data_IF_583879102028
#
_entry.id   IF_583879102028
#
_cell.length_a   1.000
_cell.length_b   1.000
_cell.length_c   1.000
_cell.angle_alpha   90.00
_cell.angle_beta   90.00
_cell.angle_gamma   90.00
#
_symmetry.space_group_name_H-M   'P 1'
#
loop_
_entity.id
_entity.type
_entity.pdbx_description
1 polymer ?
#
# COMPACT_ATOMS: atom_id res chain seq x y z
N UNK A 1 -28.98 29.68 -25.88
CA UNK A 1 -28.89 28.48 -26.96
C UNK A 1 -29.84 27.45 -26.07
N UNK A 2 -30.95 26.78 -26.46
CA UNK A 2 -31.82 25.44 -25.73
C UNK A 2 -31.24 24.51 -25.26
N UNK A 3 -30.74 24.72 -24.40
CA UNK A 3 -30.45 23.21 -23.06
C UNK A 3 -31.74 21.88 -23.48
N UNK A 4 -31.11 21.56 -24.57
CA UNK A 4 -32.38 20.62 -24.76
C UNK A 4 -32.57 19.35 -23.09
N UNK A 5 -33.35 19.59 -22.41
CA UNK A 5 -33.30 19.27 -21.26
C UNK A 5 -33.72 17.60 -21.62
N UNK A 6 -32.45 16.99 -21.28
CA UNK A 6 -32.78 15.17 -21.39
C UNK A 6 -33.85 14.63 -20.70
N UNK A 7 -34.69 13.39 -21.10
CA UNK A 7 -35.77 13.08 -19.98
C UNK A 7 -34.40 11.98 -19.26
N UNK A 8 -34.88 11.81 -17.93
CA UNK A 8 -34.42 11.21 -17.02
C UNK A 8 -33.79 9.78 -17.03
N UNK A 9 -34.38 9.69 -17.46
CA UNK A 9 -34.42 7.78 -17.64
C UNK A 9 -34.08 7.76 -19.26
N UNK A 10 -33.48 8.40 -20.22
CA UNK A 10 -32.20 8.49 -20.93
C UNK A 10 -31.16 8.89 -20.62
N UNK A 11 -30.92 9.20 -19.18
CA UNK A 11 -29.72 9.28 -18.92
C UNK A 11 -28.41 8.29 -18.63
N UNK A 12 -28.75 7.12 -18.42
CA UNK A 12 -27.93 6.13 -18.81
C UNK A 12 -27.35 5.97 -19.80
N UNK A 13 -28.42 6.09 -21.17
CA UNK A 13 -27.94 5.84 -22.57
C UNK A 13 -27.36 6.74 -22.83
N UNK A 14 -27.11 7.96 -22.64
CA UNK A 14 -26.64 9.36 -23.07
C UNK A 14 -25.29 9.06 -21.83
N UNK A 15 -25.14 8.71 -21.02
CA UNK A 15 -24.02 8.39 -20.21
C UNK A 15 -22.74 7.69 -21.12
N UNK A 16 -23.16 6.09 -21.05
CA UNK A 16 -22.98 5.22 -22.11
C UNK A 16 -22.52 5.99 -23.59
N UNK A 17 -23.31 6.53 -24.28
CA UNK A 17 -22.40 7.15 -25.68
C UNK A 17 -21.43 8.23 -25.23
N UNK A 18 -21.48 8.72 -24.37
CA UNK A 18 -20.58 9.80 -23.79
C UNK A 18 -18.82 8.92 -23.54
N UNK A 19 -18.71 7.18 -22.63
CA UNK A 19 -18.11 6.76 -22.41
C UNK A 19 -17.80 6.00 -23.91
N UNK A 20 -18.13 5.86 -24.70
CA UNK A 20 -17.83 4.82 -26.01
C UNK A 20 -17.07 6.45 -26.53
N UNK A 21 -17.50 7.32 -27.00
CA UNK A 21 -16.87 8.61 -27.52
C UNK A 21 -15.55 8.95 -26.70
N UNK A 22 -15.38 8.06 -25.68
CA UNK A 22 -14.27 8.84 -24.75
C UNK A 22 -14.46 9.96 -23.97
N UNK A 23 -15.62 10.65 -23.96
CA UNK A 23 -15.83 11.54 -23.12
C UNK A 23 -15.89 11.54 -21.36
N UNK A 24 -15.15 10.96 -21.02
CA UNK A 24 -15.22 10.44 -19.26
C UNK A 24 -15.42 11.32 -18.51
N UNK A 25 -14.83 12.74 -18.83
CA UNK A 25 -15.24 13.51 -17.57
C UNK A 25 -16.29 14.10 -17.81
N UNK A 26 -17.15 14.04 -19.21
CA UNK A 26 -18.73 14.56 -18.98
C UNK A 26 -19.54 13.53 -18.40
N UNK A 27 -19.38 12.43 -18.34
CA UNK A 27 -19.82 10.90 -18.00
C UNK A 27 -19.88 11.38 -16.40
N UNK A 28 -18.71 11.82 -15.89
CA UNK A 28 -18.31 11.93 -14.24
C UNK A 28 -19.46 13.10 -13.76
N UNK A 29 -19.25 14.15 -14.81
CA UNK A 29 -20.35 15.14 -14.46
C UNK A 29 -21.76 15.68 -14.42
N UNK A 30 -22.00 14.69 -16.02
CA UNK A 30 -23.45 14.08 -15.81
C UNK A 30 -24.06 13.61 -15.35
N UNK A 31 -23.49 12.57 -15.10
CA UNK A 31 -23.89 11.22 -13.54
C UNK A 31 -24.11 12.25 -12.50
N UNK A 32 -22.88 12.80 -11.84
CA UNK A 32 -23.34 13.68 -10.49
C UNK A 32 -24.24 14.44 -10.65
N UNK A 33 -24.66 15.15 -11.63
CA UNK A 33 -25.98 16.01 -11.94
C UNK A 33 -27.29 15.44 -11.86
N UNK A 34 -27.21 13.72 -12.84
CA UNK A 34 -28.12 12.92 -12.62
C UNK A 34 -28.50 12.61 -10.86
N UNK A 35 -27.54 12.32 -10.56
CA UNK A 35 -27.98 11.78 -9.08
C UNK A 35 -28.27 12.76 -7.47
N UNK A 36 -27.82 14.13 -8.00
CA UNK A 36 -29.13 15.00 -7.62
C UNK A 36 -30.01 15.69 -7.90
N UNK A 37 -30.61 15.53 -8.93
CA UNK A 37 -31.55 15.50 -9.57
C UNK A 37 -32.94 14.97 -9.01
N UNK A 38 -33.60 15.46 -8.94
CA UNK A 38 -34.99 14.36 -8.06
C UNK A 38 -35.33 13.54 -7.63
N UNK A 39 -34.59 12.49 -6.69
CA UNK A 39 -34.25 11.32 -6.08
C UNK A 39 -34.61 10.10 -7.39
N UNK A 40 -33.45 10.03 -7.98
CA UNK A 40 -33.77 8.94 -9.36
C UNK A 40 -34.66 7.68 -8.64
N UNK A 41 -35.09 7.09 -9.56
CA UNK A 41 -35.69 5.87 -9.28
C UNK A 41 -34.49 4.76 -9.36
N UNK A 42 -34.97 4.04 -8.48
CA UNK A 42 -33.51 2.94 -7.99
C UNK A 42 -32.53 2.13 -8.83
N UNK A 43 -33.60 1.94 -10.56
CA UNK A 43 -32.64 1.19 -11.81
C UNK A 43 -31.94 2.24 -12.30
N UNK A 44 -32.85 3.67 -12.80
CA UNK A 44 -31.96 4.23 -13.22
C UNK A 44 -30.68 4.86 -12.29
N UNK A 45 -30.67 5.07 -10.90
CA UNK A 45 -29.63 5.09 -9.94
C UNK A 45 -28.39 4.13 -10.07
N UNK A 46 -28.54 3.17 -10.05
CA UNK A 46 -27.70 1.94 -10.56
C UNK A 46 -27.33 2.04 -11.95
N UNK A 47 -28.07 2.45 -12.75
CA UNK A 47 -27.17 2.71 -14.41
C UNK A 47 -26.31 3.46 -14.21
N UNK A 48 -26.71 4.33 -13.51
CA UNK A 48 -26.13 6.29 -13.64
C UNK A 48 -24.58 6.06 -12.88
N UNK A 49 -24.60 5.13 -11.50
CA UNK A 49 -23.34 4.81 -10.63
C UNK A 49 -22.52 3.39 -11.40
N UNK A 50 -23.01 2.68 -12.02
CA UNK A 50 -22.63 1.86 -12.71
C UNK A 50 -21.30 2.49 -13.91
N UNK A 51 -22.20 3.18 -14.96
CA UNK A 51 -21.74 4.20 -15.98
C UNK A 51 -20.55 5.55 -15.27
N UNK A 52 -20.93 5.78 -14.35
CA UNK A 52 -19.39 6.63 -13.49
C UNK A 52 -18.35 5.94 -13.22
N UNK A 53 -18.60 4.70 -12.60
CA UNK A 53 -17.71 3.93 -11.76
C UNK A 53 -16.86 3.44 -13.14
N UNK A 54 -17.30 2.79 -14.02
CA UNK A 54 -16.88 2.48 -15.92
C UNK A 54 -15.87 3.79 -16.03
N UNK A 55 -16.60 4.78 -15.93
CA UNK A 55 -15.89 6.09 -16.05
C UNK A 55 -14.58 6.57 -15.44
N UNK A 56 -14.50 6.05 -14.12
CA UNK A 56 -13.26 6.12 -12.96
C UNK A 56 -12.35 5.17 -13.29
N UNK A 57 -12.94 3.57 -13.80
CA UNK A 57 -11.87 2.79 -14.84
C UNK A 57 -11.12 3.10 -15.63
N UNK A 58 -11.60 3.63 -16.54
CA UNK A 58 -11.29 4.56 -17.71
C UNK A 58 -10.04 5.39 -17.46
N UNK A 59 -10.52 5.89 -16.61
CA UNK A 59 -9.33 6.83 -16.21
C UNK A 59 -7.75 6.40 -15.65
N UNK A 60 -8.36 5.41 -14.70
CA UNK A 60 -7.38 4.70 -13.96
C UNK A 60 -6.89 4.09 -14.72
N UNK A 61 -7.25 2.90 -16.02
CA UNK A 61 -6.60 2.37 -17.02
C UNK A 61 -5.34 3.60 -17.59
N UNK A 62 -5.83 4.41 -18.18
CA UNK A 62 -5.10 5.84 -18.51
C UNK A 62 -4.25 6.42 -17.78
N UNK A 63 -4.08 6.31 -16.53
CA UNK A 63 -2.98 6.63 -15.50
C UNK A 63 -2.17 5.81 -15.46
N UNK A 64 -2.52 4.46 -15.23
CA UNK A 64 -1.88 3.09 -14.77
C UNK A 64 -0.86 3.71 -16.25
N UNK A 65 -1.10 3.17 -17.58
CA UNK A 65 -0.39 3.15 -18.76
C UNK A 65 0.31 3.99 -18.51
N UNK A 66 0.31 5.26 -18.09
CA UNK A 66 1.16 6.25 -17.97
C UNK A 66 2.12 6.39 -16.98
N UNK A 67 2.02 5.50 -16.13
CA UNK A 67 3.25 4.98 -14.66
C UNK A 67 2.79 5.83 -13.93
N UNK A 68 1.46 6.85 -13.60
CA UNK A 68 0.84 7.45 -12.20
C UNK A 68 -0.28 6.65 -11.60
N UNK A 69 0.86 5.63 -11.31
CA UNK A 69 0.29 4.51 -10.35
C UNK A 69 -0.78 5.18 -9.10
N UNK A 70 -0.31 6.33 -8.43
CA UNK A 70 -0.95 6.60 -7.40
C UNK A 70 -2.30 7.03 -7.58
N UNK A 71 -2.33 8.18 -8.78
CA UNK A 71 -3.61 8.49 -9.59
C UNK A 71 -4.30 6.97 -10.17
N UNK A 72 -3.45 6.21 -10.54
CA UNK A 72 -4.56 5.43 -10.89
C UNK A 72 -5.43 4.61 -9.99
N UNK A 73 -4.36 4.53 -8.98
CA UNK A 73 -5.42 4.18 -7.28
C UNK A 73 -6.72 4.94 -6.65
N UNK A 74 -6.52 6.02 -7.04
CA UNK A 74 -7.36 7.43 -6.31
C UNK A 74 -8.76 6.65 -7.46
N UNK A 75 -8.53 6.82 -9.04
CA UNK A 75 -9.46 6.68 -9.25
C UNK A 75 -10.82 5.36 -9.64
N UNK A 76 -10.07 4.02 -9.55
CA UNK A 76 -10.29 2.78 -8.91
C UNK A 76 -10.84 3.01 -7.22
N UNK A 77 -10.30 3.94 -6.34
CA UNK A 77 -11.24 3.81 -5.03
C UNK A 77 -12.43 4.74 -5.15
N UNK A 78 -12.28 5.68 -5.84
CA UNK A 78 -13.18 6.49 -6.34
C UNK A 78 -14.70 5.44 -7.34
N UNK A 79 -13.88 5.03 -8.02
CA UNK A 79 -15.33 3.97 -8.71
C UNK A 79 -15.71 2.40 -7.74
N UNK A 80 -14.94 2.16 -6.58
CA UNK A 80 -15.18 1.71 -5.38
C UNK A 80 -16.30 1.96 -4.53
N UNK A 81 -16.15 3.52 -4.16
CA UNK A 81 -17.11 4.72 -3.43
C UNK A 81 -18.66 4.38 -4.27
N UNK A 82 -18.52 4.76 -5.72
CA UNK A 82 -19.72 5.16 -6.48
C UNK A 82 -20.29 3.38 -6.57
N UNK A 83 -19.83 2.21 -6.58
CA UNK A 83 -20.32 0.67 -6.56
C UNK A 83 -21.01 0.90 -5.46
N UNK A 84 -20.38 1.19 -4.26
CA UNK A 84 -21.03 0.71 -2.72
C UNK A 84 -22.05 1.65 -2.70
N UNK A 85 -21.53 2.62 -2.92
CA UNK A 85 -22.89 3.79 -2.42
C UNK A 85 -24.44 3.23 -3.39
N UNK A 86 -24.39 2.43 -4.38
CA UNK A 86 -25.22 1.47 -4.69
C UNK A 86 -25.80 -0.15 -4.48
N UNK A 87 -26.91 -0.24 -3.79
CA UNK A 87 -27.29 -1.23 -3.27
C UNK A 87 -27.00 -2.74 -4.32
N UNK A 88 -26.04 -2.84 -4.14
CA UNK A 88 -25.56 -4.47 -5.02
C UNK A 88 -25.32 -4.26 -6.43
N UNK A 89 -25.25 -3.15 -6.68
CA UNK A 89 -24.42 -2.62 -7.90
C UNK A 89 -23.01 -3.16 -8.65
N UNK A 90 -23.00 -4.12 -9.61
CA UNK A 90 -22.43 -4.92 -9.72
C UNK A 90 -20.98 -5.79 -8.84
N UNK A 91 -21.20 -6.79 -8.31
CA UNK A 91 -20.48 -6.91 -7.05
C UNK A 91 -19.39 -7.20 -7.56
N UNK A 92 -19.44 -8.61 -8.68
CA UNK A 92 -18.18 -8.66 -9.83
C UNK A 92 -17.55 -7.47 -10.05
N UNK A 93 -17.41 -6.37 -10.09
CA UNK A 93 -16.65 -5.24 -10.76
C UNK A 93 -16.18 -4.60 -9.66
N UNK A 94 -16.83 -4.77 -8.52
CA UNK A 94 -16.95 -4.01 -6.99
C UNK A 94 -15.42 -5.20 -6.66
N UNK A 95 -15.04 -6.19 -6.72
CA UNK A 95 -14.34 -7.24 -6.08
C UNK A 95 -13.35 -7.15 -7.23
N UNK A 96 -13.50 -7.01 -8.13
CA UNK A 96 -12.45 -6.47 -9.18
C UNK A 96 -11.42 -5.69 -8.99
N UNK A 97 -12.11 -4.28 -8.80
CA UNK A 97 -11.54 -3.32 -8.26
C UNK A 97 -10.72 -3.45 -7.01
N UNK A 98 -11.53 -4.19 -5.92
CA UNK A 98 -10.86 -4.06 -4.61
C UNK A 98 -9.60 -5.19 -5.22
N UNK A 99 -9.52 -6.20 -5.65
CA UNK A 99 -8.59 -6.91 -6.00
C UNK A 99 -7.60 -6.39 -6.63
N UNK A 100 -7.76 -5.20 -7.52
CA UNK A 100 -6.86 -4.47 -8.53
C UNK A 100 -5.93 -3.93 -7.32
N UNK A 101 -6.95 -3.19 -6.59
CA UNK A 101 -6.10 -2.12 -5.25
C UNK A 101 -5.50 -2.81 -4.62
N UNK A 102 -5.94 -4.08 -3.84
CA UNK A 102 -4.77 -5.15 -3.21
C UNK A 102 -3.62 -4.63 -4.06
N UNK A 103 -3.85 -5.41 -5.22
CA UNK A 103 -2.24 -6.13 -6.03
C UNK A 103 -1.33 -4.59 -6.13
N UNK A 104 -2.36 -3.61 -6.70
CA UNK A 104 -1.74 -2.13 -7.00
C UNK A 104 -0.92 -1.64 -5.41
N UNK A 105 -1.29 -1.58 -4.22
CA UNK A 105 -1.31 -1.49 -3.16
C UNK A 105 0.58 -1.21 -3.02
N UNK A 106 1.40 -2.24 -3.49
CA UNK A 106 2.89 -2.30 -2.70
C UNK A 106 3.29 -1.13 -4.06
N UNK A 107 2.69 -0.62 -4.81
CA UNK A 107 3.58 -0.06 -6.17
C UNK A 107 2.88 1.24 -5.53
N UNK A 108 1.76 1.64 -5.46
CA UNK A 108 1.37 2.80 -4.77
C UNK A 108 2.09 3.68 -3.29
N UNK A 109 2.39 2.69 -2.25
CA UNK A 109 3.32 3.13 -1.21
C UNK A 109 4.64 3.21 -1.15
N UNK A 110 5.05 2.44 -2.44
CA UNK A 110 6.70 2.51 -2.95
C UNK A 110 6.39 4.25 -3.28
N UNK A 111 5.33 4.52 -4.62
CA UNK A 111 5.66 5.77 -4.92
C UNK A 111 5.41 6.57 -3.94
N UNK A 112 4.56 7.38 -2.92
CA UNK A 112 3.84 7.62 -2.23
C UNK A 112 5.35 7.78 -1.15
N UNK A 113 5.82 7.17 -0.83
CA UNK A 113 7.62 6.96 -0.16
C UNK A 113 8.36 7.36 -0.05
N UNK A 114 8.19 7.78 -2.18
CA UNK A 114 9.31 8.39 -2.83
C UNK A 114 9.07 9.91 -2.93
N UNK A 115 8.09 10.54 -2.30
CA UNK A 115 7.68 12.03 -2.51
C UNK A 115 8.63 12.82 -1.39
N UNK A 116 8.73 14.24 -1.94
CA UNK A 116 9.46 14.98 -0.91
C UNK A 116 9.49 15.09 0.53
N UNK A 117 10.55 15.54 1.46
CA UNK A 117 10.49 15.47 2.68
C UNK A 117 9.92 17.16 2.87
N UNK A 118 8.57 17.12 2.71
CA UNK A 118 7.56 18.28 3.11
C UNK A 118 6.33 18.33 3.28
N UNK A 119 5.89 19.36 4.58
CA UNK A 119 4.74 19.09 5.01
C UNK A 119 3.21 18.78 4.18
N UNK A 120 3.55 19.49 2.88
CA UNK A 120 2.23 19.18 2.06
C UNK A 120 2.57 17.71 1.36
N UNK A 121 3.66 16.72 1.46
CA UNK A 121 3.61 15.44 1.10
C UNK A 121 3.44 14.29 2.47
N UNK A 122 4.08 15.29 4.19
CA UNK A 122 3.86 14.27 5.44
C UNK A 122 3.04 13.17 5.59
N UNK A 123 1.61 13.68 5.12
CA UNK A 123 0.71 12.60 5.82
C UNK A 123 0.47 11.64 4.53
N UNK A 124 0.59 11.87 3.29
CA UNK A 124 1.11 10.98 2.36
C UNK A 124 2.23 9.52 2.53
N UNK A 125 3.20 10.60 2.92
CA UNK A 125 4.56 9.65 3.19
C UNK A 125 4.32 8.84 4.72
N UNK A 126 3.51 8.98 5.44
CA UNK A 126 3.25 8.62 6.63
C UNK A 126 1.88 7.30 6.58
N UNK A 127 1.15 7.43 5.72
CA UNK A 127 0.08 6.89 5.01
C UNK A 127 0.68 5.68 4.76
N UNK A 128 1.36 5.99 3.64
CA UNK A 128 2.62 4.81 3.01
C UNK A 128 3.80 3.92 3.32
N UNK A 129 3.94 4.64 4.65
CA UNK A 129 5.25 3.73 5.92
C UNK A 129 3.92 3.02 6.26
N UNK A 130 2.53 3.36 6.92
CA UNK A 130 1.34 2.59 7.77
C UNK A 130 1.17 1.32 6.66
N UNK A 131 0.91 1.38 5.42
CA UNK A 131 1.00 0.27 4.54
C UNK A 131 1.79 -0.49 4.26
N UNK A 132 2.99 -0.02 4.35
CA UNK A 132 4.39 -0.80 4.04
C UNK A 132 4.43 -1.68 4.94
N UNK A 133 3.96 -0.95 6.36
CA UNK A 133 4.16 -2.11 8.04
C UNK A 133 3.10 -3.24 7.41
N UNK A 134 1.95 -2.97 7.40
CA UNK A 134 1.16 -3.89 7.07
C UNK A 134 1.26 -4.93 5.72
N UNK A 135 2.41 -4.49 4.91
CA UNK A 135 2.46 -5.37 3.95
C UNK A 135 3.85 -6.51 4.69
N UNK A 136 4.46 -5.87 5.43
CA UNK A 136 5.14 -6.78 5.82
C UNK A 136 5.42 -7.70 6.91
N UNK A 137 3.82 -7.34 7.86
CA UNK A 137 3.55 -7.60 8.92
C UNK A 137 2.97 -9.18 8.66
N UNK A 138 2.41 -9.51 7.42
CA UNK A 138 1.99 -10.48 6.65
C UNK A 138 3.05 -11.67 6.12
N UNK A 139 3.55 -12.69 6.95
CA UNK A 139 4.52 -13.44 5.86
C UNK A 139 3.63 -14.20 4.87
N UNK A 140 4.23 -13.88 3.15
CA UNK A 140 3.57 -14.27 2.34
C UNK A 140 4.54 -15.23 1.82
N UNK A 141 5.15 -16.97 2.00
CA UNK A 141 5.62 -17.75 1.31
C UNK A 141 4.75 -17.99 -0.36
N UNK A 142 5.63 -18.50 -1.13
CA UNK A 142 4.55 -18.86 -2.37
C UNK A 142 3.70 -19.17 -2.69
N UNK A 143 3.47 -20.39 -0.99
CA UNK A 143 1.92 -20.99 -1.02
C UNK A 143 0.82 -20.05 -0.98
N UNK A 144 1.37 -19.22 0.63
CA UNK A 144 0.63 -18.09 0.83
C UNK A 144 -0.26 -17.50 -0.24
N UNK A 145 1.01 -16.94 -0.76
CA UNK A 145 0.97 -15.66 -2.16
C UNK A 145 0.08 -16.76 -3.54
N UNK A 146 -0.25 -17.73 -3.59
CA UNK A 146 -1.02 -18.43 -4.47
C UNK A 146 -2.50 -18.89 -4.17
N UNK A 147 -2.45 -18.93 -2.47
CA UNK A 147 -3.90 -19.03 -2.20
C UNK A 147 -4.43 -17.50 -1.46
N UNK A 148 -3.53 -16.26 -1.68
CA UNK A 148 -4.03 -15.27 -1.22
C UNK A 148 -3.95 -13.50 -2.46
N UNK A 149 -4.70 -13.09 -2.12
CA UNK A 149 -4.92 -11.94 -3.37
C UNK A 149 -3.96 -11.08 -3.38
N UNK A 150 -2.45 -11.00 -2.89
CA UNK A 150 -1.62 -10.23 -2.71
C UNK A 150 -0.51 -10.95 -3.33
N UNK A 151 0.45 -10.28 -3.58
CA UNK A 151 2.01 -11.05 -4.20
C UNK A 151 3.33 -10.83 -3.28
N UNK A 152 3.76 -11.68 -3.37
CA UNK A 152 4.75 -11.96 -2.09
C UNK A 152 5.67 -11.10 -2.69
N UNK A 153 6.10 -9.94 -0.82
CA UNK A 153 7.03 -8.88 -1.36
C UNK A 153 8.74 -9.58 -1.88
N UNK A 154 9.37 -9.48 -2.39
CA UNK A 154 10.89 -9.70 -2.48
C UNK A 154 11.74 -8.89 -1.99
N UNK A 155 12.81 -9.29 -1.70
CA UNK A 155 14.03 -8.65 -1.19
C UNK A 155 14.20 -6.90 -2.01
N UNK A 156 14.39 -6.69 -3.15
CA UNK A 156 14.49 -5.58 -4.06
C UNK A 156 13.23 -5.16 -3.73
N UNK A 157 12.01 -5.33 -3.68
CA UNK A 157 10.78 -4.36 -3.41
C UNK A 157 11.38 -3.74 -1.42
N UNK A 158 11.89 -4.40 -0.83
CA UNK A 158 12.07 -4.62 0.47
C UNK A 158 13.09 -3.42 0.50
N UNK A 159 14.29 -3.45 -0.26
CA UNK A 159 15.30 -2.61 -0.29
C UNK A 159 15.03 -1.42 -0.96
N UNK A 160 14.23 -1.42 -2.47
CA UNK A 160 13.73 -0.09 -2.24
C UNK A 160 12.89 1.01 -1.89
N UNK A 161 12.23 0.11 -0.56
CA UNK A 161 11.04 1.17 0.17
C UNK A 161 11.83 1.22 1.39
N UNK A 162 12.76 0.59 1.76
CA UNK A 162 13.99 1.31 2.78
C UNK A 162 14.47 2.50 2.33
N UNK A 163 14.96 2.16 0.99
CA UNK A 163 15.30 3.58 0.49
C UNK A 163 14.71 4.24 0.56
N UNK A 164 13.80 4.63 0.22
CA UNK A 164 13.00 5.78 0.68
C UNK A 164 12.38 6.62 1.34
N UNK A 165 12.62 5.46 2.51
CA UNK A 165 12.04 6.08 4.02
C UNK A 165 13.55 7.30 4.85
N UNK A 166 12.58 7.74 5.56
CA UNK A 166 13.83 8.14 6.60
C UNK A 166 14.15 7.63 7.73
N UNK A 167 15.27 7.72 8.13
CA UNK A 167 15.64 6.88 9.73
C UNK A 167 14.68 7.07 10.57
N UNK A 168 13.78 7.97 10.97
CA UNK A 168 12.67 7.98 11.88
C UNK A 168 11.61 7.30 11.49
N UNK A 169 11.28 7.11 9.86
CA UNK A 169 9.79 6.44 9.46
C UNK A 169 10.63 5.07 9.68
N UNK A 170 11.83 4.78 9.32
CA UNK A 170 12.33 3.08 9.57
C UNK A 170 12.34 2.53 10.58
N UNK A 171 12.76 3.34 11.52
CA UNK A 171 12.67 3.02 12.78
C UNK A 171 11.45 2.99 13.38
N UNK A 172 10.22 3.63 12.96
CA UNK A 172 9.17 3.75 13.49
C UNK A 172 8.41 2.47 13.04
N UNK A 173 8.71 1.62 11.86
CA UNK A 173 7.97 0.29 11.51
C UNK A 173 8.51 -0.80 12.33
N UNK A 174 9.58 -0.89 13.18
CA UNK A 174 10.12 -1.76 13.73
C UNK A 174 9.28 -1.81 15.46
N UNK A 175 8.56 -0.55 15.80
CA UNK A 175 7.47 -0.56 17.13
C UNK A 175 6.53 -1.82 16.64
N UNK A 176 6.53 -1.79 17.98
CA UNK A 176 5.39 -2.90 18.52
C UNK A 176 5.73 -4.58 17.69
N UNK A 177 6.84 -4.36 17.30
CA UNK A 177 7.29 -6.15 17.22
C UNK A 177 6.78 -7.47 16.68
N UNK A 178 6.52 -6.67 15.06
CA UNK A 178 4.93 -7.33 14.39
C UNK A 178 5.69 -8.47 13.70
N UNK A 179 7.52 -8.32 13.39
CA UNK A 179 8.12 -9.84 12.67
C UNK A 179 7.42 -11.12 14.39
N UNK A 180 7.68 -10.96 15.22
CA UNK A 180 7.31 -11.76 16.50
C UNK A 180 5.95 -12.14 16.00
N UNK A 181 5.09 -11.88 15.88
CA UNK A 181 3.57 -12.24 15.11
C UNK A 181 3.96 -13.26 13.73
N UNK A 182 4.75 -12.59 13.23
CA UNK A 182 4.60 -13.38 11.63
C UNK A 182 5.79 -14.88 11.79
N UNK A 183 6.27 -15.39 12.43
CA UNK A 183 6.82 -16.52 13.08
C UNK A 183 5.03 -17.38 13.63
N UNK A 184 4.55 -17.40 14.17
CA UNK A 184 3.42 -17.75 14.50
C UNK A 184 2.10 -18.12 13.61
N UNK A 185 2.33 -17.18 12.75
CA UNK A 185 1.56 -17.23 11.25
C UNK A 185 1.84 -18.51 10.19
N UNK A 186 2.88 -18.71 10.30
CA UNK A 186 3.89 -19.23 9.42
C UNK A 186 3.60 -20.75 9.75
N UNK A 187 3.27 -21.19 11.24
CA UNK A 187 3.76 -22.77 11.22
C UNK A 187 5.08 -23.14 11.86
N UNK A 188 5.34 -24.15 12.51
CA UNK A 188 6.21 -24.70 13.51
C UNK A 188 6.93 -25.53 12.45
N UNK A 189 8.01 -24.68 12.38
CA UNK A 189 9.43 -24.74 11.64
C UNK A 189 9.15 -24.08 10.04
N UNK A 190 8.52 -23.60 9.91
CA UNK A 190 8.79 -22.60 8.47
C UNK A 190 9.78 -21.40 9.02
N UNK A 191 10.48 -21.46 7.88
CA UNK A 191 11.60 -19.80 8.45
C UNK A 191 10.76 -18.90 7.82
N UNK A 192 11.19 -17.87 8.08
CA UNK A 192 10.81 -16.25 7.83
C UNK A 192 11.10 -16.12 6.16
N UNK A 193 10.70 -15.71 5.29
CA UNK A 193 11.44 -15.41 3.65
C UNK A 193 12.33 -14.30 4.24
N UNK A 194 13.03 -14.09 3.20
CA UNK A 194 14.41 -13.34 2.97
C UNK A 194 14.02 -12.32 3.02
N UNK A 195 12.82 -12.07 2.42
CA UNK A 195 12.13 -10.12 2.73
C UNK A 195 11.88 -9.79 4.10
N UNK A 196 11.90 -10.43 5.00
CA UNK A 196 11.07 -10.04 6.20
C UNK A 196 12.70 -9.99 6.79
N UNK A 197 13.83 -10.76 6.66
CA UNK A 197 15.07 -10.97 6.96
C UNK A 197 15.66 -9.58 6.91
N UNK A 198 15.06 -8.97 5.34
CA UNK A 198 15.93 -7.97 4.97
C UNK A 198 15.44 -6.85 5.63
N UNK A 199 14.07 -7.01 5.60
CA UNK A 199 13.70 -5.77 6.58
C UNK A 199 14.05 -5.65 7.91
N UNK A 200 14.00 -6.54 8.62
CA UNK A 200 14.49 -6.63 9.91
C UNK A 200 16.01 -6.04 9.74
N UNK A 201 16.56 -6.52 8.73
CA UNK A 201 18.26 -5.80 9.02
C UNK A 201 18.15 -4.71 8.85
N UNK A 202 17.50 -4.17 7.79
CA UNK A 202 17.07 -2.32 7.49
C UNK A 202 16.83 -1.52 8.62
N UNK A 203 15.70 -2.49 9.27
CA UNK A 203 14.86 -1.39 10.17
C UNK A 203 16.23 -1.70 11.30
N UNK A 204 16.72 -2.84 12.00
CA UNK A 204 17.62 -2.64 12.93
C UNK A 204 18.96 -1.53 12.36
N UNK A 205 18.99 -1.17 11.55
CA UNK A 205 20.36 -0.26 10.46
C UNK A 205 19.59 1.21 11.02
N UNK A 206 18.17 1.21 10.98
CA UNK A 206 17.76 2.58 11.15
C UNK A 206 18.02 3.30 12.53
N UNK A 207 17.56 2.25 13.24
CA UNK A 207 17.68 2.61 14.78
C UNK A 207 19.23 2.08 15.13
N UNK A 208 19.81 1.77 14.74
CA UNK A 208 21.39 1.93 15.09
C UNK A 208 22.03 3.63 14.46
N UNK A 209 21.36 3.31 13.42
CA UNK A 209 21.78 5.10 12.90
C UNK A 209 21.25 6.32 13.89
N UNK A 210 19.86 6.17 13.82
CA UNK A 210 18.79 7.42 14.46
C UNK A 210 19.50 7.23 16.23
N UNK A 211 19.50 5.99 16.93
CA UNK A 211 20.73 5.80 18.22
C UNK A 211 22.15 6.17 18.41
N UNK A 212 22.45 5.96 17.30
CA UNK A 212 24.30 6.47 17.36
C UNK A 212 24.10 7.87 17.16
N UNK A 213 23.59 8.92 16.23
CA UNK A 213 22.99 10.46 16.06
C UNK A 213 22.56 10.88 16.77
N UNK A 214 21.49 10.62 17.49
CA UNK A 214 20.58 11.18 18.53
C UNK A 214 21.68 10.82 20.02
N UNK A 215 22.48 9.86 20.35
CA UNK A 215 22.88 9.37 21.22
C UNK A 215 22.12 9.31 22.11
N UNK A 216 21.05 8.03 21.74
CA UNK A 216 20.15 7.25 22.32
C UNK A 216 20.15 5.92 22.44
N UNK A 217 20.74 5.37 23.70
CA UNK A 217 21.70 3.82 23.74
C UNK A 217 20.47 2.92 23.49
N UNK A 218 19.46 2.97 24.32
CA UNK A 218 18.14 2.58 24.27
C UNK A 218 17.90 1.88 22.87
N UNK A 219 17.81 2.87 21.61
CA UNK A 219 17.72 2.83 20.09
C UNK A 219 18.81 1.35 19.53
N UNK A 220 19.81 1.60 20.02
CA UNK A 220 20.84 0.31 19.65
C UNK A 220 20.60 -0.64 20.57
N UNK A 221 20.33 -0.59 21.66
CA UNK A 221 19.64 -1.95 22.85
C UNK A 221 18.45 -2.31 21.53
N UNK A 222 17.65 -1.42 21.04
CA UNK A 222 15.86 -2.12 20.65
C UNK A 222 16.85 -2.80 19.22
N UNK A 223 17.51 -2.08 18.72
CA UNK A 223 18.33 -2.87 17.35
C UNK A 223 18.99 -4.05 17.37
N UNK A 224 19.80 -4.46 18.44
CA UNK A 224 20.26 -5.63 18.99
C UNK A 224 19.04 -6.48 19.12
N UNK A 225 17.96 -6.65 19.56
CA UNK A 225 17.04 -7.20 20.00
C UNK A 225 16.68 -7.84 18.26
N UNK A 226 15.43 -6.57 17.48
CA UNK A 226 15.52 -6.55 16.42
C UNK A 226 16.39 -7.48 15.83
N UNK A 227 18.11 -7.24 15.47
CA UNK A 227 18.99 -8.05 15.10
C UNK A 227 18.97 -9.86 15.39
N UNK A 228 18.74 -9.86 16.51
CA UNK A 228 18.89 -11.11 17.37
C UNK A 228 17.32 -12.08 16.66
N UNK A 229 16.57 -11.30 17.16
CA UNK A 229 15.40 -12.08 16.46
C UNK A 229 15.30 -12.64 14.80
N UNK A 230 15.88 -11.48 14.23
CA UNK A 230 15.97 -11.72 12.64
C UNK A 230 17.35 -12.51 11.88
N UNK A 231 17.80 -13.19 13.24
CA UNK A 231 19.00 -14.83 13.23
C UNK A 231 18.17 -15.93 13.18
N UNK A 232 16.80 -15.71 13.60
CA UNK A 232 16.13 -16.88 13.45
C UNK A 232 15.44 -17.17 11.65
N UNK A 233 15.75 -16.31 11.04
CA UNK A 233 15.29 -16.37 9.77
C UNK A 233 16.26 -16.98 8.78
N UNK A 234 15.79 -17.73 7.61
CA UNK A 234 16.49 -17.86 6.99
C UNK A 234 17.19 -17.05 5.65
N UNK A 235 18.91 -17.17 5.62
CA UNK A 235 19.79 -16.77 5.33
C UNK A 235 19.76 -15.25 5.73
N UNK A 236 20.00 -15.00 7.10
CA UNK A 236 20.31 -13.89 7.64
C UNK A 236 21.43 -13.55 7.39
N UNK A 237 22.04 -12.64 7.41
CA UNK A 237 23.62 -12.05 7.40
C UNK A 237 22.96 -11.03 8.45
N UNK A 238 23.28 -10.76 9.43
CA UNK A 238 23.48 -9.75 10.75
C UNK A 238 24.58 -9.64 11.42
N UNK A 239 26.07 -10.15 11.05
CA UNK A 239 26.91 -10.73 12.60
C UNK A 239 27.68 -9.37 12.42
N UNK A 240 27.80 -8.38 11.52
CA UNK A 240 28.29 -6.58 11.33
C UNK A 240 27.37 -5.91 12.12
N UNK A 241 26.48 -6.20 11.70
CA UNK A 241 25.15 -4.98 12.80
C UNK A 241 25.43 -5.12 14.02
N UNK A 242 25.17 -6.27 14.44
CA UNK A 242 25.32 -6.97 15.72
C UNK A 242 26.58 -6.45 16.73
N UNK A 243 27.46 -6.43 15.77
CA UNK A 243 29.00 -6.35 16.54
C UNK A 243 29.39 -4.85 16.60
N UNK A 244 28.57 -4.30 15.64
CA UNK A 244 28.57 -2.46 15.94
C UNK A 244 27.29 -2.40 16.69
N UNK A 245 26.03 -3.40 17.22
CA UNK A 245 24.93 -2.71 18.49
C UNK A 245 26.33 -3.24 19.87
N UNK A 246 27.07 -4.42 19.61
CA UNK A 246 27.64 -4.66 20.70
C UNK A 246 29.00 -3.82 21.07
N UNK A 247 29.53 -3.00 20.34
CA UNK A 247 30.53 -2.12 20.32
C UNK A 247 30.20 -0.75 21.05
N UNK A 248 29.30 -0.02 20.22
CA UNK A 248 28.49 1.34 20.72
C UNK A 248 27.26 0.66 22.54
N UNK A 249 27.46 -0.64 22.49
CA UNK A 249 26.45 -0.52 23.97
C UNK A 249 28.03 -1.07 25.08
N UNK A 250 29.45 -1.05 24.54
CA UNK A 250 30.46 -0.73 25.84
C UNK A 250 30.41 -2.60 25.86
N UNK A 251 30.17 -3.23 25.16
CA UNK A 251 29.96 -4.98 25.41
C UNK A 251 31.40 -5.55 24.01
N UNK A 252 32.39 -5.12 24.00
CA UNK A 252 33.27 -5.48 23.12
C UNK A 252 33.91 -7.04 23.19
N UNK A 253 33.65 -7.50 24.24
CA UNK A 253 34.04 -8.96 24.62
C UNK A 253 32.71 -9.67 23.58
N UNK A 254 31.98 -9.56 23.85
CA UNK A 254 30.70 -9.93 22.46
C UNK A 254 30.68 -10.27 21.57
N UNK A 255 31.51 -8.95 20.77
CA UNK A 255 31.70 -8.19 19.56
C UNK A 255 32.57 -9.29 18.73
N UNK A 256 33.56 -10.07 19.47
CA UNK A 256 34.50 -10.79 18.97
C UNK A 256 34.34 -11.73 19.15
N UNK A 257 32.90 -12.75 19.07
CA UNK A 257 32.70 -14.57 18.81
C UNK A 257 31.74 -13.64 17.95
N UNK A 258 31.13 -12.98 17.32
CA UNK A 258 30.33 -13.33 15.51
C UNK A 258 31.25 -12.73 14.48
#
# INVERSE_FOLDING_TARGET
GAEAELPLNMVPGALLALEEAGEVAAVLSAGARALEAVAPAEPMRADVLLAMALAECSLARRELESGRIPHGCERLSSALDLLESGRGVAPDLLDEIDRSLELLAPACALAHLGLPLGPEDEATRASAALTLAELLRIPRTGATAAAGRLPALNVKYVRSAFARLTPEEAAGLMEGGWWRTAEVMLGEGEALPASQSEALRLGATALLALGFYTRQPRLIADADVVLNDAMACAGAHVEIERTICAVLLGQPAAALHW
#
